data_IF_925906994848
#
_entry.id   IF_925906994848
#
_cell.length_a   1.000
_cell.length_b   1.000
_cell.length_c   1.000
_cell.angle_alpha   90.00
_cell.angle_beta   90.00
_cell.angle_gamma   90.00
#
_symmetry.space_group_name_H-M   'P 1'
#
loop_
_entity.id
_entity.type
_entity.pdbx_description
1 polymer ?
#
# COMPACT_ATOMS: atom_id res chain seq x y z
N UNK A 1 -8.67 11.47 -18.24
CA UNK A 1 -7.61 11.38 -17.19
C UNK A 1 -7.99 10.14 -16.25
N UNK A 2 -7.40 9.20 -15.98
CA UNK A 2 -7.27 7.93 -15.73
C UNK A 2 -6.69 7.78 -14.56
N UNK A 3 -7.12 6.52 -13.87
CA UNK A 3 -6.44 6.22 -12.69
C UNK A 3 -5.11 5.67 -13.06
N UNK A 4 -3.94 5.73 -12.00
CA UNK A 4 -3.02 5.28 -12.34
C UNK A 4 -2.09 4.49 -10.67
N UNK A 5 -2.10 3.24 -11.14
CA UNK A 5 -1.70 2.45 -10.09
C UNK A 5 0.56 2.74 -10.17
N UNK A 6 1.04 2.78 -9.26
CA UNK A 6 2.13 3.20 -8.50
C UNK A 6 2.94 1.73 -8.02
N UNK A 7 3.64 1.00 -8.60
CA UNK A 7 4.32 0.22 -8.50
C UNK A 7 5.97 0.58 -7.77
N UNK A 8 6.60 0.39 -6.42
CA UNK A 8 7.40 0.48 -5.81
C UNK A 8 8.70 -0.44 -5.54
N UNK A 9 10.05 -0.08 -5.92
CA UNK A 9 10.72 -1.32 -5.73
C UNK A 9 12.31 -0.31 -5.92
N UNK A 10 13.00 -0.62 -4.96
CA UNK A 10 13.99 0.42 -4.36
C UNK A 10 13.61 1.54 -4.14
N UNK A 11 14.83 2.66 -5.12
CA UNK A 11 14.55 4.38 -5.52
C UNK A 11 13.42 4.18 -6.45
N UNK A 12 13.17 3.47 -6.88
CA UNK A 12 12.06 3.44 -8.15
C UNK A 12 10.50 3.39 -8.12
N UNK A 13 9.90 3.97 -9.22
CA UNK A 13 8.40 3.07 -9.43
C UNK A 13 8.43 2.97 -10.57
N UNK A 14 7.26 1.85 -11.03
CA UNK A 14 6.59 1.68 -12.31
C UNK A 14 5.09 2.56 -12.13
N UNK A 15 4.77 3.03 -12.96
CA UNK A 15 3.40 3.65 -13.14
C UNK A 15 2.52 2.69 -14.36
N UNK A 16 1.81 2.56 -14.04
CA UNK A 16 0.50 1.91 -14.37
C UNK A 16 -0.39 2.35 -14.68
N UNK A 17 -0.90 2.48 -15.68
CA UNK A 17 -2.34 2.80 -16.67
C UNK A 17 -3.34 1.85 -16.09
N UNK A 18 -4.32 1.92 -15.78
CA UNK A 18 -5.76 0.70 -15.93
C UNK A 18 -6.54 1.26 -16.97
N UNK A 19 -6.56 2.07 -17.84
CA UNK A 19 -7.26 2.09 -18.65
C UNK A 19 -6.45 2.24 -20.06
N UNK A 20 -6.88 1.16 -21.06
CA UNK A 20 -7.43 -0.11 -20.84
C UNK A 20 -7.59 -1.00 -19.84
N UNK A 21 -8.37 -2.13 -19.71
CA UNK A 21 -8.51 -2.85 -18.23
C UNK A 21 -8.02 -4.46 -19.51
N UNK A 22 -7.23 -5.59 -19.37
CA UNK A 22 -5.54 -4.94 -18.66
C UNK A 22 -4.94 -3.66 -19.06
N UNK A 23 -4.22 -2.94 -18.18
CA UNK A 23 -3.27 -2.08 -18.64
C UNK A 23 -1.89 -2.20 -18.75
N UNK A 24 -1.36 -1.18 -18.88
CA UNK A 24 0.19 -1.78 -18.89
C UNK A 24 0.95 -0.47 -18.32
N UNK A 25 2.40 -1.06 -17.49
CA UNK A 25 3.42 -0.01 -17.31
C UNK A 25 3.85 1.08 -18.65
N UNK A 26 3.48 2.08 -17.67
CA UNK A 26 4.23 4.00 -19.06
C UNK A 26 5.58 3.65 -19.01
N UNK A 27 6.16 3.13 -17.90
CA UNK A 27 7.51 3.88 -17.50
C UNK A 27 7.89 3.38 -16.09
N UNK A 28 9.22 3.44 -16.35
CA UNK A 28 9.60 3.50 -14.42
C UNK A 28 10.74 4.50 -14.57
N UNK A 29 10.78 5.55 -13.53
CA UNK A 29 11.56 6.57 -13.62
C UNK A 29 11.84 6.69 -11.57
N UNK A 30 13.01 7.24 -10.72
CA UNK A 30 13.46 7.19 -10.15
C UNK A 30 12.23 8.14 -8.97
N UNK A 31 11.89 8.19 -7.41
CA UNK A 31 11.14 8.60 -6.36
C UNK A 31 12.09 10.29 -6.70
N UNK A 32 13.18 10.04 -6.17
CA UNK A 32 14.01 10.89 -5.86
C UNK A 32 13.79 12.20 -6.63
N UNK A 33 13.73 11.94 -8.09
CA UNK A 33 13.82 13.20 -9.02
C UNK A 33 12.26 13.41 -9.37
N UNK A 34 11.21 13.11 -9.13
CA UNK A 34 9.80 13.19 -9.71
C UNK A 34 8.79 13.11 -8.73
N UNK A 35 9.08 12.64 -7.53
CA UNK A 35 7.85 13.23 -6.47
C UNK A 35 8.31 13.89 -5.42
N UNK A 36 8.58 15.03 -5.69
CA UNK A 36 8.74 16.04 -5.00
C UNK A 36 10.10 16.23 -3.56
N UNK A 37 9.17 16.28 -2.27
CA UNK A 37 9.54 16.49 -1.25
C UNK A 37 10.16 15.09 -0.76
N UNK A 38 10.19 13.95 -1.44
CA UNK A 38 10.51 12.37 -0.59
C UNK A 38 11.41 12.35 -0.44
N UNK A 39 12.58 12.88 -1.05
CA UNK A 39 13.93 13.03 -1.51
C UNK A 39 14.73 13.41 0.05
N UNK A 40 13.96 14.59 0.05
CA UNK A 40 14.38 15.72 1.34
C UNK A 40 13.74 15.13 2.52
N UNK A 41 12.61 14.38 2.52
CA UNK A 41 12.48 14.09 3.55
C UNK A 41 12.89 12.54 4.10
N UNK A 42 13.89 11.67 3.03
CA UNK A 42 14.75 10.36 3.36
C UNK A 42 13.76 9.35 2.77
N UNK A 43 12.72 9.75 2.44
CA UNK A 43 11.42 8.64 1.77
C UNK A 43 11.73 8.22 -0.04
N UNK A 44 12.65 8.60 -0.96
CA UNK A 44 13.33 8.29 -1.73
C UNK A 44 13.72 7.23 -2.25
N UNK A 45 13.72 5.94 -1.49
CA UNK A 45 14.21 4.72 -1.05
C UNK A 45 13.68 4.24 0.16
N UNK A 46 13.29 2.59 0.04
CA UNK A 46 13.66 2.05 1.48
C UNK A 46 12.14 2.30 1.77
N UNK A 47 11.05 1.93 1.12
CA UNK A 47 9.35 2.21 1.47
C UNK A 47 9.11 0.77 1.52
N UNK A 48 8.87 0.29 3.18
CA UNK A 48 8.21 -0.31 3.55
C UNK A 48 6.34 -0.61 3.20
N UNK A 49 5.80 0.41 2.93
CA UNK A 49 3.94 0.24 2.66
C UNK A 49 3.51 1.44 2.24
N UNK A 50 2.70 1.57 1.41
CA UNK A 50 2.13 2.58 1.26
C UNK A 50 0.35 2.20 1.45
N UNK A 51 -0.07 3.69 1.71
CA UNK A 51 -1.55 3.37 1.97
C UNK A 51 -2.18 4.43 1.89
N UNK A 52 -3.24 4.04 0.91
CA UNK A 52 -4.58 5.18 0.40
C UNK A 52 -5.18 5.83 1.23
N UNK A 53 -5.55 6.82 1.26
CA UNK A 53 -7.00 7.37 2.00
C UNK A 53 -8.25 6.70 1.04
N UNK A 54 -9.42 6.69 1.79
CA UNK A 54 -10.56 6.30 1.18
C UNK A 54 -10.88 7.15 0.16
N UNK A 55 -10.69 8.92 0.01
CA UNK A 55 -10.82 9.90 -0.83
C UNK A 55 -10.07 9.69 -1.65
N UNK A 56 -8.66 9.00 -1.81
CA UNK A 56 -8.05 9.35 -2.68
C UNK A 56 -7.07 10.49 -2.81
N UNK A 57 -7.10 11.33 -1.93
CA UNK A 57 -6.25 12.61 -2.34
C UNK A 57 -5.10 12.46 -1.02
N UNK A 58 -4.71 11.57 -0.26
CA UNK A 58 -3.27 11.28 0.67
C UNK A 58 -3.24 9.95 0.33
N UNK A 59 -1.89 9.77 0.12
CA UNK A 59 -0.94 8.44 0.41
C UNK A 59 -0.34 8.41 1.46
N UNK A 60 -0.55 7.69 2.32
CA UNK A 60 0.47 6.99 3.75
C UNK A 60 1.86 6.69 3.58
N UNK A 61 3.16 7.11 3.33
CA UNK A 61 3.91 6.27 2.71
C UNK A 61 5.03 5.89 4.12
N UNK A 62 5.46 4.50 4.40
CA UNK A 62 5.92 3.96 5.60
C UNK A 62 7.31 3.69 5.09
N UNK A 63 8.35 3.98 6.42
CA UNK A 63 9.86 3.48 6.33
C UNK A 63 9.52 3.46 7.56
N UNK A 64 10.50 2.12 8.28
CA UNK A 64 10.60 2.16 9.89
C UNK A 64 9.23 2.36 10.59
N UNK A 65 9.68 2.95 11.44
CA UNK A 65 8.22 2.95 12.42
C UNK A 65 7.55 4.74 12.07
N UNK A 66 8.50 5.16 11.04
CA UNK A 66 7.33 6.50 10.90
C UNK A 66 7.04 6.22 8.80
N UNK A 67 6.29 7.22 9.30
CA UNK A 67 5.44 7.61 7.25
C UNK A 67 5.98 9.41 7.01
N UNK A 68 5.30 9.75 5.78
CA UNK A 68 4.82 11.08 5.63
C UNK A 68 3.51 10.42 4.89
N UNK A 69 2.58 11.80 4.68
CA UNK A 69 1.24 11.91 3.80
C UNK A 69 1.78 12.63 2.12
N UNK A 70 1.06 11.69 1.46
CA UNK A 70 1.89 12.81 0.22
C UNK A 70 0.52 12.96 -0.38
N UNK A 71 0.14 14.04 -1.29
CA UNK A 71 -1.05 14.58 -1.76
C UNK A 71 -0.65 14.40 -3.48
N UNK A 72 -2.10 13.75 -3.12
CA UNK A 72 -2.08 13.16 -4.71
C UNK A 72 -2.54 14.13 -5.97
N UNK A 73 -2.70 15.22 -5.70
CA UNK A 73 -3.43 16.37 -6.26
C UNK A 73 -2.16 17.26 -6.61
N UNK A 74 -1.91 17.49 -5.30
CA UNK A 74 -0.38 18.11 -5.02
C UNK A 74 0.94 17.96 -6.14
N UNK A 75 1.17 16.43 -5.83
CA UNK A 75 1.69 15.33 -6.16
C UNK A 75 3.45 15.95 -5.65
N UNK A 76 2.98 15.92 -4.17
CA UNK A 76 4.14 16.35 -3.15
C UNK A 76 3.87 15.97 -1.68
N UNK A 77 4.91 15.97 -1.23
CA UNK A 77 4.80 15.77 0.28
C UNK A 77 3.55 16.95 0.71
N UNK A 78 2.75 16.70 1.41
CA UNK A 78 1.82 17.79 2.31
C UNK A 78 1.81 18.01 3.70
N UNK A 79 2.95 17.13 3.93
CA UNK A 79 3.27 17.46 5.37
C UNK A 79 4.03 18.50 5.98
N UNK A 80 3.48 20.09 6.41
CA UNK A 80 3.64 21.07 6.76
C UNK A 80 4.96 21.56 7.31
N UNK A 81 5.62 22.08 6.64
CA UNK A 81 7.08 22.13 7.97
C UNK A 81 6.71 22.94 9.05
N UNK A 82 6.86 22.30 10.11
CA UNK A 82 6.46 23.37 11.49
C UNK A 82 5.85 22.03 12.40
N UNK A 83 4.98 21.36 11.76
CA UNK A 83 4.02 20.75 12.78
C UNK A 83 4.59 19.57 13.31
N UNK A 84 4.86 19.08 14.76
CA UNK A 84 5.66 18.04 15.30
C UNK A 84 5.04 17.06 15.27
N UNK A 85 5.84 15.90 14.70
CA UNK A 85 7.09 15.84 14.29
C UNK A 85 6.98 14.99 12.61
N UNK A 86 7.54 15.86 12.11
CA UNK A 86 7.49 14.75 10.65
C UNK A 86 9.14 14.50 10.72
N UNK A 87 9.49 13.40 9.92
CA UNK A 87 8.09 12.40 9.37
C UNK A 87 7.78 12.04 10.84
N UNK A 88 6.16 11.29 10.61
CA UNK A 88 5.26 11.91 11.64
C UNK A 88 5.77 9.58 12.19
N UNK A 89 6.10 9.52 13.16
CA UNK A 89 5.79 8.07 14.06
C UNK A 89 4.25 7.50 13.36
N UNK A 90 4.54 6.06 13.06
CA UNK A 90 3.13 5.28 12.95
C UNK A 90 2.24 5.60 14.22
N UNK A 91 3.02 5.91 15.02
CA UNK A 91 2.35 6.18 16.89
C UNK A 91 2.13 7.77 16.54
N UNK A 92 1.58 7.96 15.87
CA UNK A 92 1.40 9.84 15.47
C UNK A 92 0.16 9.49 14.00
N UNK A 93 -0.91 9.77 14.21
CA UNK A 93 -2.31 9.77 13.41
C UNK A 93 -2.95 8.60 13.30
N UNK A 94 -2.72 6.87 12.99
CA UNK A 94 -3.59 5.87 13.05
C UNK A 94 -3.68 5.20 14.41
N UNK A 95 -3.08 5.90 15.43
CA UNK A 95 -1.76 5.80 16.21
C UNK A 95 -2.60 5.51 17.44
N UNK A 96 -3.60 5.98 18.21
CA UNK A 96 -3.80 6.24 19.61
C UNK A 96 -3.80 4.61 19.87
N UNK A 97 -4.43 3.80 19.23
CA UNK A 97 -4.66 2.38 19.60
C UNK A 97 -3.34 1.51 18.77
N UNK A 98 -2.35 1.75 18.04
CA UNK A 98 -1.49 1.20 17.34
C UNK A 98 -0.21 0.95 18.87
N UNK A 99 -0.20 1.29 19.25
CA UNK A 99 1.07 1.20 21.04
C UNK A 99 0.95 -0.19 20.78
N UNK A 100 2.20 -1.18 21.39
CA UNK A 100 2.06 -2.16 21.91
C UNK A 100 1.22 -3.39 21.07
N UNK A 101 1.06 -2.95 20.21
CA UNK A 101 0.40 -4.27 18.91
C UNK A 101 1.37 -5.04 18.09
N UNK A 102 2.67 -4.48 18.26
CA UNK A 102 4.01 -4.80 17.49
C UNK A 102 3.26 -4.52 15.87
N UNK A 103 3.19 -3.19 15.74
CA UNK A 103 3.01 -2.88 14.11
C UNK A 103 3.80 -1.13 14.73
N UNK A 104 3.95 -0.77 15.36
CA UNK A 104 4.54 0.59 15.71
C UNK A 104 5.45 1.03 14.87
N UNK A 105 6.32 0.17 14.55
CA UNK A 105 7.68 -0.11 13.94
C UNK A 105 7.97 -0.53 12.33
N UNK A 106 7.09 -1.02 11.76
CA UNK A 106 7.13 -1.68 10.81
C UNK A 106 5.97 -1.80 10.48
N UNK A 107 5.72 -2.00 9.15
CA UNK A 107 4.35 -2.68 8.31
C UNK A 107 4.95 -3.47 6.87
N UNK A 108 4.66 -4.35 6.57
CA UNK A 108 4.65 -4.90 5.31
C UNK A 108 4.01 -4.26 4.41
N UNK A 109 2.31 -3.82 4.60
CA UNK A 109 1.87 -3.75 3.56
C UNK A 109 0.50 -2.94 4.18
N UNK A 110 -0.88 -2.44 3.37
CA UNK A 110 -2.14 -2.09 4.37
C UNK A 110 -2.70 -1.81 2.79
N UNK A 111 -3.91 -1.58 3.07
CA UNK A 111 -4.85 -0.67 2.37
C UNK A 111 -5.95 -0.71 2.90
N UNK A 112 -6.74 0.78 2.22
CA UNK A 112 -7.87 1.27 2.95
C UNK A 112 -9.24 0.31 2.64
N UNK A 113 -10.24 0.37 2.95
CA UNK A 113 -11.69 -0.71 2.68
C UNK A 113 -12.33 0.22 2.53
N UNK A 114 -12.74 1.34 2.68
CA UNK A 114 -13.65 2.30 1.60
C UNK A 114 -15.07 2.45 2.90
N UNK A 115 -14.57 2.38 4.09
CA UNK A 115 -15.30 2.82 5.04
C UNK A 115 -14.95 3.31 6.07
N UNK A 116 -13.41 3.73 6.18
CA UNK A 116 -12.82 4.89 6.91
C UNK A 116 -11.76 4.08 7.78
N UNK A 117 -11.50 2.78 7.37
CA UNK A 117 -10.51 2.01 7.81
C UNK A 117 -9.51 1.46 7.12
N UNK A 118 -8.61 0.89 8.04
CA UNK A 118 -7.52 0.29 6.70
C UNK A 118 -7.21 -1.28 7.60
N UNK A 119 -6.60 -2.24 6.53
CA UNK A 119 -6.18 -3.60 7.07
C UNK A 119 -4.30 -2.93 6.89
N UNK A 120 -3.85 -3.55 8.20
CA UNK A 120 -2.10 -3.63 8.52
C UNK A 120 -1.92 -4.68 8.29
N UNK A 121 -0.64 -5.03 7.52
CA UNK A 121 0.01 -6.45 7.63
C UNK A 121 1.35 -5.69 8.36
N UNK A 122 1.92 -7.18 8.87
CA UNK A 122 3.24 -7.19 9.29
C UNK A 122 3.29 -9.18 9.42
N UNK A 123 4.87 -9.67 8.89
CA UNK A 123 4.90 -10.26 9.22
C UNK A 123 3.94 -11.34 8.98
N UNK A 124 2.98 -12.47 9.87
CA UNK A 124 2.38 -13.20 9.82
C UNK A 124 0.84 -12.76 10.15
N UNK A 125 0.66 -11.12 10.93
CA UNK A 125 -0.50 -10.53 11.36
C UNK A 125 -0.79 -9.64 10.82
N UNK A 126 -2.03 -9.17 11.07
CA UNK A 126 -2.68 -8.67 10.62
C UNK A 126 -4.01 -8.00 11.44
N UNK A 127 -4.27 -6.56 11.32
CA UNK A 127 -4.96 -6.15 11.94
C UNK A 127 -6.03 -4.92 11.38
N UNK A 128 -7.30 -4.60 11.62
CA UNK A 128 -8.14 -3.43 11.17
C UNK A 128 -8.07 -2.29 12.08
N UNK A 129 -8.20 -1.14 11.90
CA UNK A 129 -8.05 -0.20 12.54
C UNK A 129 -8.92 0.96 11.91
N UNK A 130 -9.92 1.93 12.69
CA UNK A 130 -10.32 3.56 11.95
C UNK A 130 -9.79 4.56 13.17
N UNK A 131 -9.44 5.65 12.80
CA UNK A 131 -10.18 6.71 13.75
C UNK A 131 -11.14 7.50 13.42
N UNK A 132 -11.71 7.81 14.73
CA UNK A 132 -11.40 7.49 16.09
C UNK A 132 -11.54 6.37 17.00
N UNK A 133 -12.05 5.28 15.97
CA UNK A 133 -12.63 4.00 16.36
C UNK A 133 -11.40 2.60 17.10
N UNK A 134 -10.67 3.36 16.54
CA UNK A 134 -9.03 2.29 17.29
C UNK A 134 -9.15 0.95 16.45
N UNK A 135 -8.74 -0.15 17.03
CA UNK A 135 -8.55 -1.44 16.36
C UNK A 135 -10.11 -1.71 16.28
N UNK A 136 -10.14 -2.29 15.06
CA UNK A 136 -11.83 -2.78 14.76
C UNK A 136 -11.24 -4.60 15.03
N UNK A 137 -10.21 -4.69 14.76
CA UNK A 137 -10.45 -6.49 14.50
C UNK A 137 -8.90 -6.74 14.75
N UNK A 138 -8.07 -7.70 15.21
CA UNK A 138 -6.79 -8.04 15.55
C UNK A 138 -6.21 -7.10 17.02
N UNK A 139 -5.11 -7.40 16.74
CA UNK A 139 -4.02 -7.64 15.83
C UNK A 139 -4.21 -9.25 16.45
N UNK A 140 -4.41 -10.51 15.17
CA UNK A 140 -3.78 -11.91 15.25
C UNK A 140 -3.08 -12.09 14.00
N UNK A 141 -2.84 -13.21 13.96
CA UNK A 141 -2.55 -14.37 12.85
C UNK A 141 -3.37 -14.26 12.00
N UNK A 142 -2.16 -13.67 10.13
CA UNK A 142 -3.39 -13.90 9.13
C UNK A 142 -4.34 -15.23 8.76
N UNK A 143 -3.86 -16.33 9.39
CA UNK A 143 -4.61 -17.92 9.57
C UNK A 143 -5.50 -17.86 10.47
N UNK A 144 -5.49 -17.12 11.48
CA UNK A 144 -6.73 -16.82 11.83
C UNK A 144 -7.86 -15.82 11.42
N UNK A 145 -7.60 -15.35 11.08
CA UNK A 145 -8.62 -13.63 10.61
C UNK A 145 -9.04 -14.00 9.27
N UNK A 146 -8.43 -14.57 8.70
CA UNK A 146 -8.26 -14.82 7.25
C UNK A 146 -7.90 -16.12 6.17
N UNK A 147 -8.59 -17.15 7.08
CA UNK A 147 -8.00 -18.39 6.57
C UNK A 147 -8.21 -18.65 4.91
N UNK A 148 -8.87 -17.88 4.39
CA UNK A 148 -8.86 -18.02 3.03
C UNK A 148 -7.35 -17.08 2.05
N UNK A 149 -7.18 -15.75 2.68
CA UNK A 149 -5.75 -15.76 2.39
C UNK A 149 -4.66 -16.43 2.74
N UNK A 150 -4.55 -16.91 3.38
CA UNK A 150 -3.22 -17.93 4.16
C UNK A 150 -3.48 -19.29 3.21
N UNK A 151 -5.02 -19.53 3.16
CA UNK A 151 -4.71 -20.94 2.50
C UNK A 151 -4.36 -20.53 0.69
N UNK A 152 -4.38 -19.27 0.44
CA UNK A 152 -3.77 -18.79 -0.84
C UNK A 152 -2.55 -18.68 -0.98
N UNK A 153 -1.60 -18.59 0.13
CA UNK A 153 -0.52 -18.45 0.15
C UNK A 153 0.15 -17.23 0.75
N UNK A 154 -0.69 -16.29 1.07
CA UNK A 154 -0.63 -15.07 1.36
C UNK A 154 -0.56 -14.89 3.40
N UNK A 155 -0.04 -15.87 3.91
CA UNK A 155 -0.46 -15.46 5.58
C UNK A 155 0.44 -15.31 5.84
N UNK A 156 1.76 -14.84 5.44
CA UNK A 156 2.48 -13.86 5.70
C UNK A 156 3.22 -12.72 5.01
N UNK A 157 4.38 -12.05 5.28
CA UNK A 157 5.14 -11.50 4.45
C UNK A 157 4.21 -10.80 3.21
N UNK A 158 3.40 -9.68 3.37
CA UNK A 158 2.35 -9.56 2.45
C UNK A 158 3.86 -8.30 1.77
N UNK A 159 3.53 -7.92 0.32
CA UNK A 159 4.35 -6.99 -0.22
C UNK A 159 3.83 -5.64 -0.32
N UNK A 160 2.64 -5.51 -0.21
CA UNK A 160 1.44 -4.50 -0.36
C UNK A 160 0.33 -4.27 -0.46
N UNK A 161 -1.06 -3.78 -0.26
CA UNK A 161 -2.34 -3.86 -1.07
C UNK A 161 -2.72 -2.49 -1.82
N UNK A 162 -3.89 -2.77 -2.88
CA UNK A 162 -4.14 -1.35 -3.22
C UNK A 162 -5.66 -1.85 -3.18
N UNK A 163 -6.46 -0.87 -3.42
CA UNK A 163 -7.71 -0.54 -3.71
C UNK A 163 -8.40 0.52 -4.44
N UNK A 164 -8.59 -0.19 -6.30
CA UNK A 164 -9.40 0.28 -6.85
C UNK A 164 -10.34 1.03 -7.17
N UNK A 165 -10.47 2.24 -7.63
CA UNK A 165 -11.75 3.24 -7.49
C UNK A 165 -13.19 2.57 -7.95
N UNK A 166 -12.71 1.37 -8.44
CA UNK A 166 -14.16 0.65 -9.06
C UNK A 166 -14.41 -0.45 -7.59
N UNK A 167 -13.54 -0.38 -6.78
CA UNK A 167 -14.20 -1.33 -5.58
C UNK A 167 -13.10 -2.40 -5.68
N UNK A 168 -12.38 -2.78 -6.75
CA UNK A 168 -11.88 -4.08 -6.52
C UNK A 168 -10.10 -3.65 -5.83
N UNK A 169 -9.96 -4.69 -4.88
CA UNK A 169 -8.49 -4.70 -3.95
C UNK A 169 -7.96 -5.94 -3.89
N UNK A 170 -6.43 -5.50 -4.27
CA UNK A 170 -5.47 -6.70 -4.62
C UNK A 170 -4.56 -6.44 -3.65
N UNK A 171 -4.11 -7.85 -3.25
CA UNK A 171 -2.70 -7.75 -2.35
C UNK A 171 -1.75 -8.22 -3.35
N UNK A 172 -0.22 -7.98 -3.14
CA UNK A 172 1.20 -8.57 -3.90
C UNK A 172 1.70 -9.59 -2.91
N UNK A 173 2.25 -10.45 -3.16
CA UNK A 173 3.59 -10.86 -2.15
C UNK A 173 4.38 -11.96 -3.46
N UNK A 174 5.65 -11.60 -3.10
CA UNK A 174 6.80 -12.13 -4.59
C UNK A 174 5.92 -11.99 -5.57
N UNK A 175 6.17 -13.13 -6.73
CA UNK A 175 5.46 -12.76 -8.17
C UNK A 175 4.12 -12.73 -8.05
N UNK A 176 3.21 -13.22 -6.92
CA UNK A 176 2.11 -13.30 -7.28
C UNK A 176 0.93 -11.85 -6.49
N UNK A 177 -0.14 -12.46 -6.97
CA UNK A 177 -1.15 -11.19 -6.55
C UNK A 177 -2.69 -11.92 -6.17
N UNK A 178 -3.20 -11.31 -5.54
CA UNK A 178 -4.81 -11.85 -5.23
C UNK A 178 -5.87 -11.11 -5.03
N UNK A 179 -7.17 -10.91 -6.11
CA UNK A 179 -8.03 -9.93 -5.44
C UNK A 179 -8.97 -10.73 -4.00
N UNK A 180 -9.24 -9.88 -3.79
CA UNK A 180 -10.45 -10.33 -2.17
C UNK A 180 -11.15 -8.85 -2.19
N UNK A 181 -12.42 -9.54 -0.85
CA UNK A 181 -12.90 -9.07 -0.61
C UNK A 181 -12.27 -8.10 0.69
N UNK A 182 -12.46 -6.67 -0.19
CA UNK A 182 -11.57 -5.81 1.46
C UNK A 182 -12.02 -5.69 2.80
N UNK A 183 -12.86 -6.13 3.39
CA UNK A 183 -13.85 -6.20 4.50
C UNK A 183 -13.45 -7.49 5.27
N UNK A 184 -13.46 -8.46 4.76
CA UNK A 184 -13.56 -10.17 5.09
C UNK A 184 -12.17 -10.66 4.84
N UNK A 185 -11.21 -10.19 3.91
CA UNK A 185 -9.93 -10.55 2.92
C UNK A 185 -10.48 -11.84 2.30
N UNK A 186 -11.84 -12.38 1.81
CA UNK A 186 -11.85 -13.22 1.22
C UNK A 186 -11.44 -13.31 0.32
N UNK A 187 -10.66 -14.52 -0.78
CA UNK A 187 -9.90 -14.13 -1.90
C UNK A 187 -10.89 -14.97 -2.88
N UNK A 188 -10.91 -14.41 -3.72
CA UNK A 188 -11.60 -14.68 -5.00
C UNK A 188 -11.68 -15.65 -5.64
N UNK A 189 -12.27 -16.73 -6.69
CA UNK A 189 -11.97 -17.78 -6.89
C UNK A 189 -11.11 -17.30 -8.41
N UNK A 190 -9.96 -18.94 -8.50
CA UNK A 190 -9.03 -18.36 -8.99
C UNK A 190 -7.53 -17.68 -8.86
N UNK A 191 -7.54 -16.80 -7.90
CA UNK A 191 -6.27 -16.56 -7.22
C UNK A 191 -5.65 -17.86 -6.16
N UNK A 192 -4.17 -17.23 -6.19
CA UNK A 192 -3.57 -16.26 -6.73
C UNK A 192 -2.88 -16.38 -8.27
N UNK A 193 -2.58 -14.86 -8.73
CA UNK A 193 -2.31 -15.25 -10.16
C UNK A 193 -1.01 -14.73 -10.36
N UNK A 194 -0.50 -14.77 -11.50
CA UNK A 194 1.74 -14.01 -11.48
C UNK A 194 1.15 -12.85 -12.09
N UNK A 195 1.37 -11.78 -11.24
CA UNK A 195 1.84 -10.11 -11.46
C UNK A 195 1.80 -10.12 -13.40
N UNK A 196 2.62 -10.71 -13.43
CA UNK A 196 3.24 -10.70 -14.64
C UNK A 196 1.87 -11.22 -16.35
N UNK A 197 0.56 -11.74 -15.64
CA UNK A 197 -0.22 -12.52 -16.67
C UNK A 197 -1.30 -11.50 -16.23
N UNK A 198 -1.34 -10.83 -15.14
CA UNK A 198 -2.71 -9.55 -14.97
C UNK A 198 -2.44 -8.30 -15.00
N UNK A 199 -0.93 -7.95 -14.52
CA UNK A 199 -0.29 -6.61 -14.50
C UNK A 199 0.77 -6.81 -15.61
N UNK A 200 0.24 -6.05 -17.17
CA UNK A 200 1.06 -6.04 -18.08
C UNK A 200 2.87 -4.70 -17.94
N UNK A 201 3.54 -5.26 -18.56
CA UNK A 201 4.58 -4.15 -18.93
C UNK A 201 5.78 -3.88 -18.49
N UNK A 202 5.80 -5.08 -17.20
CA UNK A 202 7.07 -4.89 -16.19
C UNK A 202 8.15 -4.90 -17.25
N UNK A 203 9.95 -4.09 -16.95
CA UNK A 203 10.67 -4.82 -17.84
C UNK A 203 11.65 -5.41 -16.86
N UNK A 204 12.68 -6.25 -17.32
CA UNK A 204 13.38 -6.95 -16.57
C UNK A 204 14.30 -6.24 -16.06
N UNK A 205 14.45 -5.04 -16.18
CA UNK A 205 15.27 -3.97 -15.08
C UNK A 205 14.00 -3.76 -13.40
N UNK A 206 13.29 -3.79 -13.84
CA UNK A 206 11.77 -3.63 -12.62
C UNK A 206 10.58 -4.53 -13.26
N UNK A 207 11.08 -5.70 -12.41
CA UNK A 207 10.56 -7.07 -12.32
C UNK A 207 9.13 -6.43 -11.86
N UNK A 208 8.21 -7.61 -12.37
CA UNK A 208 6.95 -8.03 -11.70
C UNK A 208 7.09 -8.70 -10.28
N UNK A 209 7.39 -8.39 -8.92
CA UNK A 209 7.76 -9.12 -7.88
C UNK A 209 8.26 -8.09 -6.65
N UNK A 210 8.37 -8.92 -5.48
CA UNK A 210 9.05 -8.52 -4.12
C UNK A 210 8.64 -6.33 -4.42
N UNK A 211 7.21 -6.22 -4.62
CA UNK A 211 7.25 -5.04 -3.90
C UNK A 211 7.38 -4.19 -2.86
N UNK A 212 7.83 -2.58 -2.68
CA UNK A 212 8.48 -2.43 -1.41
C UNK A 212 6.78 -1.91 -1.17
N UNK A 213 5.83 -1.17 -1.80
CA UNK A 213 4.87 -0.51 -2.13
C UNK A 213 4.04 -0.62 -2.96
N UNK A 214 2.25 -0.55 -2.45
CA UNK A 214 1.93 0.01 -3.89
C UNK A 214 0.85 0.83 -3.84
N UNK A 215 0.61 1.63 -4.26
CA UNK A 215 -0.75 2.85 -3.83
C UNK A 215 -1.32 3.28 -5.70
N UNK A 216 -2.73 3.89 -5.70
CA UNK A 216 -2.94 4.44 -6.37
C UNK A 216 -3.31 5.91 -6.30
N UNK A 217 -3.06 6.85 -7.60
CA UNK A 217 -3.63 8.33 -7.68
C UNK A 217 -5.03 7.84 -8.73
N UNK A 218 -6.25 8.33 -8.05
CA UNK A 218 -7.23 8.36 -8.90
C UNK A 218 -7.75 9.14 -9.95
N UNK A 219 -6.69 10.75 -9.36
CA UNK A 219 -7.44 11.61 -10.33
C UNK A 219 -6.31 11.73 -11.03
N UNK A 220 -5.02 11.13 -11.42
CA UNK A 220 -4.11 11.50 -12.35
C UNK A 220 -4.70 12.48 -13.29
N UNK A 221 -4.09 13.54 -14.08
CA UNK A 221 -4.24 14.67 -15.06
C UNK A 221 -3.84 13.93 -16.06
#
# INVERSE_FOLDING_TARGET
MGAKVYFIKGGNYARYELDPDPGTVEYVKSIATNWGGMAARGFASGLDAAINDDAGEYVSFYKGGNYVRYGTAQNDIVDLVGEPPYPWPITNGWASFLTGTGFEDYLDGGFGVGDGSAWFFRDNRCLRGSPPAGIIQGPDTISSLAPSLASAGFGSDIDDGVRLPDGRTYLFKGDKYVRLDPLTLAVDAGYPVTISDGWMGFSSAFGANDFDAVWINPNHP
#
